data_IF_292212317869
#
_entry.id   IF_292212317869
#
_cell.length_a   1.000
_cell.length_b   1.000
_cell.length_c   1.000
_cell.angle_alpha   90.00
_cell.angle_beta   90.00
_cell.angle_gamma   90.00
#
_symmetry.space_group_name_H-M   'P 1'
#
loop_
_entity.id
_entity.type
_entity.pdbx_description
1 polymer ?
#
# COMPACT_ATOMS: atom_id res chain seq x y z
N UNK A 1 15.44 5.00 59.43
CA UNK A 1 15.92 4.37 57.66
C UNK A 1 15.16 4.46 56.83
N UNK A 2 14.94 5.42 55.88
CA UNK A 2 13.98 5.48 54.54
C UNK A 2 13.30 4.18 53.60
N UNK A 3 12.30 3.76 53.62
CA UNK A 3 12.26 2.73 52.73
C UNK A 3 11.88 3.29 51.39
N UNK A 4 12.48 3.30 50.45
CA UNK A 4 11.91 3.67 48.97
C UNK A 4 11.04 2.84 48.07
N UNK A 5 10.20 3.20 48.19
CA UNK A 5 8.87 2.46 47.72
C UNK A 5 9.62 2.65 46.08
N UNK A 6 10.14 1.91 45.39
CA UNK A 6 10.14 2.02 43.19
C UNK A 6 8.53 1.91 43.14
N UNK A 7 7.89 2.90 42.27
CA UNK A 7 6.77 3.06 41.79
C UNK A 7 7.03 2.51 40.37
N UNK A 8 6.43 1.15 40.09
CA UNK A 8 6.54 0.25 38.77
C UNK A 8 5.71 1.05 37.57
N UNK A 9 5.93 2.36 36.83
CA UNK A 9 4.66 2.75 36.35
C UNK A 9 4.17 1.58 35.10
N UNK A 10 3.30 1.09 34.76
CA UNK A 10 3.32 0.17 33.29
C UNK A 10 3.19 1.21 32.74
N UNK A 11 4.31 0.63 31.55
CA UNK A 11 4.99 1.19 30.20
C UNK A 11 3.22 0.35 29.30
N UNK A 12 2.42 1.48 29.45
CA UNK A 12 0.99 0.96 27.99
C UNK A 12 1.86 1.36 27.11
N UNK A 13 2.21 -0.24 26.44
CA UNK A 13 2.55 -0.44 24.88
C UNK A 13 1.10 -0.55 24.14
N UNK A 14 1.06 1.09 23.49
CA UNK A 14 0.01 1.27 22.62
C UNK A 14 0.01 0.23 21.84
N UNK A 15 -0.18 -0.90 21.13
CA UNK A 15 -0.43 -1.89 19.63
C UNK A 15 -0.80 -0.56 18.83
N UNK A 16 -0.11 0.32 18.00
CA UNK A 16 -0.26 1.04 16.81
C UNK A 16 -0.93 -0.08 15.87
N UNK A 17 -2.39 0.39 16.37
CA UNK A 17 -3.93 0.07 15.10
C UNK A 17 -3.43 0.52 13.86
N UNK A 18 -2.51 1.13 13.25
CA UNK A 18 -2.41 1.54 12.08
C UNK A 18 -2.14 0.48 11.19
N UNK A 19 -2.69 -0.74 10.96
CA UNK A 19 -2.54 -1.72 10.01
C UNK A 19 -2.87 -1.03 8.65
N UNK A 20 -1.49 -1.14 8.17
CA UNK A 20 -1.64 -0.39 6.03
C UNK A 20 -2.93 -1.73 5.60
N UNK A 21 -4.06 -1.68 5.00
CA UNK A 21 -4.79 -2.52 3.78
C UNK A 21 -4.50 -2.31 2.78
N UNK A 22 -4.40 -3.40 2.02
CA UNK A 22 -4.08 -2.82 -0.08
C UNK A 22 -5.86 -2.96 -0.36
N UNK A 23 -6.11 -1.41 -0.67
CA UNK A 23 -7.45 -1.58 -1.39
C UNK A 23 -7.55 -1.86 -2.82
N UNK A 24 -8.94 -1.79 -3.75
CA UNK A 24 -9.09 -1.90 -4.85
C UNK A 24 -10.63 -1.03 -4.92
N UNK A 25 -10.70 -0.53 -6.72
CA UNK A 25 -12.11 -0.56 -7.09
C UNK A 25 -13.01 -2.02 -7.14
N UNK A 26 -13.68 -1.90 -6.40
CA UNK A 26 -14.98 -3.09 -6.15
C UNK A 26 -15.08 -3.67 -7.57
N UNK A 27 -15.05 -2.89 -8.48
CA UNK A 27 -15.79 -3.50 -9.82
C UNK A 27 -14.80 -4.26 -10.59
N UNK A 28 -14.35 -5.53 -10.82
CA UNK A 28 -13.84 -6.23 -11.38
C UNK A 28 -11.98 -6.64 -10.60
N UNK A 29 -12.21 -6.38 -9.34
CA UNK A 29 -11.08 -7.10 -8.56
C UNK A 29 -11.40 -8.04 -7.95
N UNK A 30 -10.08 -9.33 -7.99
CA UNK A 30 -10.23 -10.37 -6.81
C UNK A 30 -10.20 -10.21 -5.49
N UNK A 31 -10.85 -10.89 -5.09
CA UNK A 31 -11.02 -10.55 -3.65
C UNK A 31 -9.41 -10.93 -2.88
N UNK A 32 -8.62 -11.85 -3.42
CA UNK A 32 -7.40 -11.80 -3.08
C UNK A 32 -6.24 -11.81 -4.01
N UNK A 33 -4.93 -11.16 -3.57
CA UNK A 33 -3.78 -11.66 -4.68
C UNK A 33 -2.41 -12.02 -4.14
N UNK A 34 -1.53 -12.88 -4.72
CA UNK A 34 -0.78 -13.59 -3.97
C UNK A 34 0.37 -12.20 -3.89
N UNK A 35 1.33 -12.39 -3.23
CA UNK A 35 2.44 -11.42 -2.49
C UNK A 35 2.86 -11.06 -4.00
N UNK A 36 3.53 -12.29 -4.75
CA UNK A 36 4.32 -12.27 -5.82
C UNK A 36 3.86 -10.91 -6.58
N UNK A 37 2.38 -11.85 -6.88
CA UNK A 37 1.01 -10.62 -8.35
C UNK A 37 1.39 -9.42 -7.55
N UNK A 38 0.99 -8.96 -6.59
CA UNK A 38 0.77 -7.91 -5.90
C UNK A 38 2.63 -6.96 -6.18
N UNK A 39 3.72 -7.81 -5.57
CA UNK A 39 4.40 -6.44 -5.49
C UNK A 39 5.18 -6.69 -7.71
N UNK A 40 4.12 -7.58 -8.42
CA UNK A 40 4.78 -7.41 -9.81
C UNK A 40 4.20 -6.32 -10.45
N UNK A 41 2.47 -6.31 -9.75
CA UNK A 41 2.09 -4.97 -10.32
C UNK A 41 2.49 -3.80 -9.69
N UNK A 42 2.96 -3.23 -7.94
CA UNK A 42 3.66 -2.03 -8.09
C UNK A 42 4.19 -1.73 -8.37
N UNK A 43 5.43 -3.11 -8.77
CA UNK A 43 6.57 -2.78 -9.71
C UNK A 43 6.39 -2.89 -11.09
N UNK A 44 4.89 -2.15 -11.56
CA UNK A 44 4.08 -2.19 -12.92
C UNK A 44 5.20 -3.12 -14.25
N UNK A 45 5.65 -4.61 -13.97
CA UNK A 45 6.02 -5.61 -13.93
C UNK A 45 5.11 -6.43 -14.69
N UNK A 46 3.71 -6.38 -13.53
CA UNK A 46 2.29 -6.96 -14.46
C UNK A 46 1.14 -5.71 -14.09
N UNK A 47 0.79 -5.52 -15.59
CA UNK A 47 0.21 -3.98 -15.62
C UNK A 47 -1.34 -4.17 -15.97
N UNK A 48 -1.86 -5.91 -15.61
CA UNK A 48 -3.04 -6.26 -15.74
C UNK A 48 -3.24 -7.79 -14.52
N UNK A 49 -4.88 -7.22 -13.71
CA UNK A 49 -5.16 -8.27 -13.14
C UNK A 49 -5.17 -9.35 -13.84
N UNK A 50 -5.42 -10.29 -12.44
CA UNK A 50 -5.32 -11.52 -13.18
C UNK A 50 -6.26 -12.38 -13.70
N UNK A 51 -6.72 -11.31 -13.59
CA UNK A 51 -8.98 -11.67 -14.84
C UNK A 51 -8.38 -11.55 -16.41
N UNK A 52 -7.32 -10.47 -16.49
CA UNK A 52 -7.10 -9.53 -17.95
C UNK A 52 -7.24 -8.42 -17.62
N UNK A 53 -8.23 -7.45 -16.57
CA UNK A 53 -8.55 -6.35 -16.65
C UNK A 53 -6.98 -5.01 -16.36
N UNK A 54 -7.18 -4.10 -16.82
CA UNK A 54 -6.20 -3.28 -16.58
C UNK A 54 -5.92 -2.88 -15.14
N UNK A 55 -4.52 -3.13 -14.89
CA UNK A 55 -4.39 -2.33 -13.04
C UNK A 55 -4.02 -1.13 -13.19
N UNK A 56 -4.45 -0.19 -12.41
CA UNK A 56 -4.39 1.16 -12.25
C UNK A 56 -3.85 1.65 -10.98
N UNK A 57 -2.03 1.17 -11.17
CA UNK A 57 -1.70 1.46 -9.58
C UNK A 57 -1.43 3.17 -9.11
N UNK A 58 -2.08 3.10 -8.08
CA UNK A 58 -1.65 4.70 -7.26
C UNK A 58 -1.16 4.53 -6.13
N UNK A 59 0.10 5.46 -6.24
CA UNK A 59 1.23 4.90 -5.09
C UNK A 59 0.97 6.56 -3.99
N UNK A 60 1.20 6.77 -2.92
CA UNK A 60 1.95 7.80 -2.20
C UNK A 60 2.94 8.18 -2.32
N UNK A 61 3.75 9.19 -1.78
CA UNK A 61 5.34 9.66 -2.54
C UNK A 61 6.29 8.60 -1.52
N UNK A 62 6.94 8.38 -1.87
CA UNK A 62 8.16 7.80 -1.77
C UNK A 62 8.81 8.30 -0.34
N UNK A 63 8.91 9.66 0.29
CA UNK A 63 8.66 9.98 1.99
C UNK A 63 7.72 9.73 2.54
N UNK A 64 6.50 9.34 2.10
CA UNK A 64 5.04 9.12 2.80
C UNK A 64 5.67 7.55 3.92
N UNK A 65 5.09 7.96 5.25
CA UNK A 65 5.51 6.41 6.05
C UNK A 65 4.86 5.26 5.35
N UNK A 66 3.36 5.71 5.40
CA UNK A 66 2.44 4.56 5.00
C UNK A 66 2.93 4.06 3.59
N UNK A 67 3.89 4.93 2.57
CA UNK A 67 4.55 4.16 1.53
C UNK A 67 5.21 3.21 1.96
N UNK A 68 6.70 3.71 2.92
CA UNK A 68 8.00 2.91 3.42
C UNK A 68 7.06 1.30 4.20
N UNK A 69 5.63 1.41 4.97
CA UNK A 69 5.69 0.72 6.07
C UNK A 69 4.98 -0.38 4.65
N UNK A 70 4.27 0.18 3.86
CA UNK A 70 3.15 -0.86 2.90
C UNK A 70 4.46 -1.63 2.43
N UNK A 71 4.90 -0.55 1.35
CA UNK A 71 6.55 -1.68 0.40
C UNK A 71 7.27 -2.43 1.63
N UNK A 72 7.48 -2.20 2.74
CA UNK A 72 8.23 -3.01 3.87
C UNK A 72 7.49 -4.42 4.05
N UNK A 73 6.23 -4.26 4.84
CA UNK A 73 5.27 -5.13 5.40
C UNK A 73 4.77 -6.15 4.30
N UNK A 74 4.47 -5.32 3.36
CA UNK A 74 3.36 -5.85 2.19
C UNK A 74 4.00 -6.61 1.36
N UNK A 75 5.04 -5.95 0.44
CA UNK A 75 6.02 -6.34 -0.55
C UNK A 75 6.94 -6.82 -0.24
N UNK A 76 7.60 -6.68 1.23
CA UNK A 76 8.69 -7.37 0.83
C UNK A 76 10.07 -6.69 0.61
N UNK A 77 10.04 -5.64 0.31
CA UNK A 77 10.74 -4.93 -0.05
C UNK A 77 11.39 -3.60 0.42
N UNK A 78 11.92 -2.85 0.06
CA UNK A 78 12.85 -1.26 0.43
C UNK A 78 12.10 -0.25 -0.58
N UNK A 79 11.42 0.67 0.05
CA UNK A 79 10.76 2.22 -1.28
C UNK A 79 11.97 2.28 -2.31
N UNK A 80 12.85 2.43 -1.92
CA UNK A 80 14.31 2.96 -2.65
C UNK A 80 14.48 1.54 -3.52
N UNK A 81 14.07 0.62 -3.63
CA UNK A 81 14.28 -0.55 -4.52
C UNK A 81 13.15 -0.21 -5.03
N UNK A 82 12.26 -0.39 -5.10
CA UNK A 82 10.77 -0.30 -5.94
C UNK A 82 11.18 1.44 -6.64
N UNK A 83 11.24 2.51 -5.98
CA UNK A 83 11.55 3.30 -7.20
C UNK A 83 12.36 2.93 -8.35
N UNK A 84 13.23 2.58 -7.94
CA UNK A 84 14.68 2.28 -9.11
C UNK A 84 14.17 0.95 -10.10
N UNK A 85 13.33 0.77 -9.51
CA UNK A 85 12.85 -0.25 -10.79
C UNK A 85 11.53 0.74 -11.49
N UNK A 86 10.76 1.28 -11.34
CA UNK A 86 10.32 2.62 -11.90
C UNK A 86 11.41 3.76 -12.81
N UNK A 87 11.95 3.77 -12.68
CA UNK A 87 13.05 4.66 -12.46
C UNK A 87 13.86 4.14 -14.29
N UNK A 88 14.29 2.95 -13.88
CA UNK A 88 15.14 1.89 -14.91
C UNK A 88 14.07 1.58 -15.77
N UNK A 89 12.45 1.74 -15.58
CA UNK A 89 11.32 1.59 -16.81
C UNK A 89 11.43 2.33 -17.52
N UNK A 90 11.19 3.84 -16.38
CA UNK A 90 10.68 4.83 -17.53
C UNK A 90 12.38 5.58 -18.24
N UNK A 91 13.21 5.46 -18.02
CA UNK A 91 14.84 5.81 -18.66
C UNK A 91 14.62 5.00 -19.83
N UNK A 92 14.58 3.37 -19.68
CA UNK A 92 14.49 2.60 -21.07
C UNK A 92 13.73 3.00 -21.89
N UNK A 93 12.63 3.61 -21.75
CA UNK A 93 11.41 3.66 -22.84
C UNK A 93 10.50 3.23 -22.95
N UNK A 94 10.40 1.53 -21.69
CA UNK A 94 9.33 0.14 -21.64
C UNK A 94 8.58 0.22 -20.33
N UNK A 95 8.10 1.73 -20.02
CA UNK A 95 6.59 1.90 -19.09
C UNK A 95 6.78 3.13 -18.63
N UNK A 96 5.78 3.06 -17.91
CA UNK A 96 5.61 4.45 -17.16
C UNK A 96 5.42 4.15 -15.69
N UNK A 97 6.08 5.21 -14.94
CA UNK A 97 5.71 4.67 -13.42
C UNK A 97 4.46 4.77 -12.85
N UNK A 98 3.73 4.17 -11.66
CA UNK A 98 2.66 4.36 -11.27
C UNK A 98 1.96 5.91 -10.41
N UNK A 99 0.86 6.28 -10.99
CA UNK A 99 0.42 7.43 -10.55
C UNK A 99 0.48 7.89 -9.15
N UNK A 100 1.03 9.10 -8.74
CA UNK A 100 0.84 9.52 -7.44
C UNK A 100 -0.09 10.27 -6.98
N UNK A 101 -0.10 9.81 -5.83
CA UNK A 101 -1.37 10.64 -5.14
C UNK A 101 -0.43 11.57 -3.88
N UNK A 102 -1.20 12.50 -2.92
CA UNK A 102 -0.68 13.28 -2.29
C UNK A 102 -0.90 13.06 -1.20
N UNK A 103 -2.05 11.91 -0.48
CA UNK A 103 -2.62 11.62 0.52
C UNK A 103 -3.43 10.50 1.07
N UNK A 104 -3.47 9.96 1.88
CA UNK A 104 -4.79 8.82 1.91
C UNK A 104 -6.06 8.76 1.29
N UNK A 105 -6.27 10.43 1.94
CA UNK A 105 -8.35 10.93 1.68
C UNK A 105 -8.31 10.63 -0.41
N UNK A 106 -7.28 11.30 -1.10
CA UNK A 106 -6.75 11.39 -2.18
C UNK A 106 -6.79 9.95 -3.07
N UNK A 107 -5.55 9.30 -2.06
CA UNK A 107 -5.63 7.68 -2.47
C UNK A 107 -6.66 6.96 -2.47
N UNK A 108 -8.04 6.78 -1.52
CA UNK A 108 -9.11 6.20 -1.33
C UNK A 108 -10.34 6.92 -2.55
N UNK A 109 -10.35 7.87 -2.57
CA UNK A 109 -10.92 8.77 -3.49
C UNK A 109 -10.76 7.98 -5.45
N UNK A 110 -9.22 8.09 -5.21
CA UNK A 110 -8.92 8.01 -6.45
C UNK A 110 -8.51 6.26 -6.80
N UNK A 111 -8.90 5.30 -5.93
CA UNK A 111 -9.19 4.13 -5.65
C UNK A 111 -10.74 3.98 -6.18
N UNK A 112 -11.48 4.61 -5.65
CA UNK A 112 -12.99 4.52 -5.48
C UNK A 112 -13.35 5.03 -6.95
N UNK A 113 -13.06 6.06 -7.31
CA UNK A 113 -13.65 6.28 -8.57
C UNK A 113 -13.00 5.82 -10.08
N UNK A 114 -11.90 4.91 -9.87
CA UNK A 114 -11.43 4.47 -11.21
C UNK A 114 -11.39 2.95 -11.10
N UNK A 115 -11.49 2.32 -12.57
CA UNK A 115 -12.49 1.09 -12.39
C UNK A 115 -10.63 0.53 -13.05
N UNK A 116 -10.77 -1.19 -11.75
CA UNK A 116 -9.03 -1.38 -11.98
C UNK A 116 -8.21 -1.14 -10.91
N UNK A 117 -8.52 0.16 -10.62
CA UNK A 117 -7.22 0.74 -9.67
C UNK A 117 -6.89 -0.25 -8.33
N UNK A 118 -5.61 -0.09 -8.32
CA UNK A 118 -5.54 -0.60 -6.70
C UNK A 118 -4.29 0.60 -6.24
N UNK A 119 -4.63 0.44 -4.56
CA UNK A 119 -3.76 1.38 -4.09
C UNK A 119 -3.53 0.86 -2.44
N UNK A 120 -3.31 1.47 -1.46
CA UNK A 120 -3.35 1.17 0.17
C UNK A 120 -3.42 2.62 0.83
N UNK A 121 -3.84 1.97 2.01
CA UNK A 121 -3.76 3.21 2.89
C UNK A 121 -3.82 2.62 4.43
N UNK A 122 -3.93 3.24 5.91
CA UNK A 122 -4.32 2.89 7.00
C UNK A 122 -5.55 2.70 6.94
N UNK A 123 -5.63 1.72 7.65
CA UNK A 123 -7.41 0.94 8.28
C UNK A 123 -8.16 2.27 8.46
N UNK A 124 -7.78 2.91 9.36
CA UNK A 124 -8.67 4.44 10.19
C UNK A 124 -9.33 5.06 8.51
N UNK A 125 -8.53 5.46 7.67
CA UNK A 125 -8.95 5.57 5.77
C UNK A 125 -10.05 4.68 5.55
N UNK A 126 -10.48 4.05 6.17
CA UNK A 126 -11.62 2.82 4.71
C UNK A 126 -12.71 2.92 5.28
N UNK A 127 -13.19 2.96 3.87
CA UNK A 127 -14.92 3.24 3.49
C UNK A 127 -15.21 1.97 2.94
N UNK A 128 -16.71 2.24 3.00
CA UNK A 128 -17.34 1.15 1.71
C UNK A 128 -17.39 1.13 0.01
N UNK A 129 -16.64 2.49 -0.51
CA UNK A 129 -16.37 2.32 -1.76
C UNK A 129 -15.19 1.89 -2.25
N UNK A 130 -14.99 1.36 -1.77
CA UNK A 130 -13.67 0.42 -1.92
C UNK A 130 -13.71 -1.57 -1.32
N UNK A 131 -13.02 -1.75 -1.86
CA UNK A 131 -12.43 -3.28 -1.41
C UNK A 131 -11.75 -3.37 -0.96
N UNK A 132 -11.41 -4.24 0.15
CA UNK A 132 -10.19 -4.65 0.51
C UNK A 132 -9.47 -5.72 -0.13
N UNK A 133 -8.40 -5.99 -0.43
CA UNK A 133 -7.99 -7.36 -0.88
C UNK A 133 -6.72 -7.88 0.18
N UNK A 134 -7.46 -9.34 -0.07
CA UNK A 134 -6.44 -10.11 0.70
C UNK A 134 -5.09 -10.70 0.65
N UNK A 135 -3.97 -10.47 0.59
CA UNK A 135 -2.91 -10.76 0.75
C UNK A 135 -1.91 -12.64 1.05
N UNK A 136 -1.98 -13.59 0.34
CA UNK A 136 -1.69 -14.60 0.11
C UNK A 136 -0.43 -15.18 0.57
#
# INVERSE_FOLDING_TARGET
MLLLTLALLPLSVQADDRSVVLIAHPQGSSPALTRDTTRAIFAMRQRSWPDGQAARVFVLPNSHPVHSRFVKERLTVYPHQLQLAWDRMVFSGTGQAPSQVNSQPEMLERVATTPGAIGYLEREYLDDRVQVITME
#
